data_IF_397022430044
#
_entry.id   IF_397022430044
#
_cell.length_a   1.000
_cell.length_b   1.000
_cell.length_c   1.000
_cell.angle_alpha   90.00
_cell.angle_beta   90.00
_cell.angle_gamma   90.00
#
_symmetry.space_group_name_H-M   'P 1'
#
loop_
_entity.id
_entity.type
_entity.pdbx_description
1 polymer ?
#
# COMPACT_ATOMS: atom_id res chain seq x y z
N UNK A 1 -20.73 35.00 -5.38
CA UNK A 1 -19.12 34.42 -5.21
C UNK A 1 -18.54 33.82 -4.01
N UNK A 2 -19.28 34.31 -2.50
CA UNK A 2 -18.72 33.49 -1.82
C UNK A 2 -19.70 32.45 -1.36
N UNK A 3 -21.00 32.13 -1.41
CA UNK A 3 -21.56 31.11 -1.48
C UNK A 3 -21.42 30.05 -2.77
N UNK A 4 -20.67 30.75 -3.79
CA UNK A 4 -20.57 29.78 -5.12
C UNK A 4 -19.35 28.85 -4.87
N UNK A 5 -18.61 29.98 -4.08
CA UNK A 5 -16.80 28.81 -3.29
C UNK A 5 -17.09 28.12 -2.13
N UNK A 6 -17.81 28.21 -1.41
CA UNK A 6 -18.89 27.40 -0.18
C UNK A 6 -19.16 26.16 -0.61
N UNK A 7 -20.40 26.50 -1.71
CA UNK A 7 -20.80 25.40 -2.79
C UNK A 7 -19.77 24.57 -3.33
N UNK A 8 -18.77 24.73 -3.84
CA UNK A 8 -17.65 23.78 -4.74
C UNK A 8 -16.50 23.13 -3.42
N UNK A 9 -16.47 23.90 -2.04
CA UNK A 9 -15.86 23.45 -1.17
C UNK A 9 -16.93 22.17 -0.59
N UNK A 10 -17.70 22.51 -0.77
CA UNK A 10 -19.12 21.06 -0.14
C UNK A 10 -18.95 20.25 -0.61
N UNK A 11 -19.16 20.48 -2.04
CA UNK A 11 -18.70 19.82 -3.42
C UNK A 11 -17.64 18.36 -3.32
N UNK A 12 -16.47 19.24 -3.20
CA UNK A 12 -14.74 18.35 -3.36
C UNK A 12 -14.77 18.10 -1.68
N UNK A 13 -15.74 17.97 -0.97
CA UNK A 13 -15.34 17.47 0.29
C UNK A 13 -15.86 16.36 0.57
N UNK A 14 -17.72 16.06 -0.46
CA UNK A 14 -18.11 14.82 -0.53
C UNK A 14 -17.12 14.40 -1.49
N UNK A 15 -16.73 14.72 -2.47
CA UNK A 15 -16.01 13.83 -3.40
C UNK A 15 -14.84 12.86 -2.85
N UNK A 16 -14.27 13.87 -1.90
CA UNK A 16 -13.20 13.63 -1.22
C UNK A 16 -13.30 12.34 -0.08
N UNK A 17 -14.82 12.51 0.56
CA UNK A 17 -15.40 11.70 1.12
C UNK A 17 -15.42 9.54 0.32
N UNK A 18 -15.87 10.19 -0.60
CA UNK A 18 -16.38 8.88 -1.17
C UNK A 18 -14.80 8.32 -2.27
N UNK A 19 -13.51 8.93 -2.26
CA UNK A 19 -12.73 9.02 -2.94
C UNK A 19 -11.81 7.80 -1.21
N UNK A 20 -12.01 8.52 -0.26
CA UNK A 20 -11.69 8.11 1.08
C UNK A 20 -11.98 6.60 1.19
N UNK A 21 -13.37 6.61 0.79
CA UNK A 21 -14.33 4.93 1.34
C UNK A 21 -13.46 4.12 0.25
N UNK A 22 -13.61 4.64 -0.95
CA UNK A 22 -12.63 3.92 -2.20
C UNK A 22 -11.20 2.98 -1.66
N UNK A 23 -10.98 4.65 -1.09
CA UNK A 23 -9.14 3.80 -1.02
C UNK A 23 -9.34 2.86 0.39
N UNK A 24 -10.31 2.82 1.49
CA UNK A 24 -10.33 2.30 2.77
C UNK A 24 -10.75 0.53 2.11
N UNK A 25 -11.59 0.46 0.83
CA UNK A 25 -11.84 -0.59 0.50
C UNK A 25 -10.69 -1.13 -0.49
N UNK A 26 -9.78 -0.85 -0.77
CA UNK A 26 -9.07 -0.90 -1.79
C UNK A 26 -7.95 -1.28 -1.32
N UNK A 27 -7.91 -0.86 -0.04
CA UNK A 27 -6.78 -0.98 0.96
C UNK A 27 -6.86 -2.20 1.90
N UNK A 28 -7.96 -2.56 2.33
CA UNK A 28 -8.42 -3.72 2.65
C UNK A 28 -8.52 -4.78 1.99
N UNK A 29 -8.93 -4.95 1.18
CA UNK A 29 -8.57 -6.11 -0.49
C UNK A 29 -7.40 -6.20 -0.39
N UNK A 30 -6.72 -5.03 -1.11
CA UNK A 30 -5.46 -5.56 -0.58
C UNK A 30 -4.30 -6.40 0.67
N UNK A 31 -4.89 -5.57 1.68
CA UNK A 31 -4.04 -6.54 3.04
C UNK A 31 -4.42 -8.14 2.81
N UNK A 32 -5.99 -8.26 2.70
CA UNK A 32 -6.77 -9.61 2.66
C UNK A 32 -5.58 -10.56 1.60
N UNK A 33 -5.35 -9.79 0.23
CA UNK A 33 -4.73 -10.40 -0.66
C UNK A 33 -3.22 -11.05 -0.41
N UNK A 34 -2.46 -10.08 0.21
CA UNK A 34 -1.51 -10.15 0.88
C UNK A 34 -0.85 -11.09 2.23
N UNK A 35 -2.03 -11.26 2.96
CA UNK A 35 -1.94 -13.06 3.97
C UNK A 35 -2.65 -13.87 3.42
N UNK A 36 -3.13 -13.58 2.22
CA UNK A 36 -3.49 -15.13 1.32
C UNK A 36 -2.04 -15.64 1.02
N UNK A 37 -1.66 -14.37 -0.06
CA UNK A 37 0.03 -14.96 0.35
C UNK A 37 0.95 -15.26 0.72
N UNK A 38 1.07 -14.65 1.88
CA UNK A 38 1.59 -14.75 3.10
C UNK A 38 1.51 -16.20 3.74
N UNK A 39 0.08 -16.66 3.78
CA UNK A 39 -0.14 -18.47 3.84
C UNK A 39 0.22 -18.96 2.88
N UNK A 40 -0.10 -18.61 1.66
CA UNK A 40 0.47 -19.30 0.74
C UNK A 40 2.58 -20.06 0.51
N UNK A 41 2.77 -18.19 0.70
CA UNK A 41 4.15 -18.84 1.03
C UNK A 41 4.96 -19.74 2.09
N UNK A 42 3.95 -19.30 3.71
CA UNK A 42 4.05 -20.61 4.28
C UNK A 42 4.20 -22.36 3.79
N UNK A 43 2.75 -22.57 3.20
CA UNK A 43 2.38 -23.72 2.44
C UNK A 43 4.31 -24.64 1.75
N UNK A 44 4.10 -23.05 0.67
CA UNK A 44 5.50 -23.59 0.18
C UNK A 44 6.65 -23.65 0.68
N UNK A 45 7.21 -22.89 1.67
CA UNK A 45 8.09 -23.32 2.94
C UNK A 45 7.73 -24.66 2.99
N UNK A 46 6.96 -25.24 3.98
CA UNK A 46 7.04 -26.48 4.14
C UNK A 46 6.70 -27.85 3.40
N UNK A 47 6.01 -27.19 2.33
CA UNK A 47 6.57 -28.22 0.96
C UNK A 47 7.87 -28.24 0.23
N UNK A 48 8.77 -27.35 0.34
CA UNK A 48 10.01 -27.59 0.38
C UNK A 48 10.76 -28.22 1.12
N UNK A 49 10.54 -27.70 2.38
CA UNK A 49 11.43 -28.44 3.83
C UNK A 49 11.07 -30.18 3.16
N UNK A 50 9.96 -30.87 3.46
CA UNK A 50 9.23 -32.05 3.24
C UNK A 50 10.60 -32.14 1.95
N UNK A 51 10.30 -31.94 0.88
CA UNK A 51 11.19 -32.21 -0.69
C UNK A 51 12.81 -32.51 0.10
N UNK A 52 13.47 -31.79 0.75
CA UNK A 52 14.86 -31.71 1.16
C UNK A 52 14.55 -32.90 2.27
N UNK A 53 13.79 -33.13 2.89
CA UNK A 53 14.02 -33.98 3.61
C UNK A 53 13.76 -35.35 2.96
N UNK A 54 12.80 -35.75 2.22
CA UNK A 54 12.82 -36.70 1.14
C UNK A 54 14.28 -36.94 0.19
N UNK A 55 14.82 -35.89 -0.49
CA UNK A 55 15.95 -36.06 -0.86
C UNK A 55 16.82 -36.33 0.03
N UNK A 56 17.24 -36.29 1.54
CA UNK A 56 18.22 -36.67 2.16
C UNK A 56 18.48 -38.16 2.27
N UNK A 57 16.39 -38.35 2.16
CA UNK A 57 16.79 -39.97 2.65
C UNK A 57 16.88 -40.88 1.38
N UNK A 58 17.14 -39.74 0.08
CA UNK A 58 17.69 -40.94 -0.98
C UNK A 58 18.96 -41.02 -1.49
N UNK A 59 19.61 -39.83 -0.89
CA UNK A 59 20.96 -39.72 -0.29
C UNK A 59 21.17 -40.97 0.03
N UNK A 60 20.75 -41.14 1.57
CA UNK A 60 21.27 -42.50 2.50
C UNK A 60 20.89 -43.61 1.62
N UNK A 61 19.39 -43.90 1.03
CA UNK A 61 19.62 -45.12 0.09
C UNK A 61 20.02 -45.08 -0.73
N UNK A 62 20.69 -44.14 -1.65
CA UNK A 62 21.62 -44.53 -2.66
C UNK A 62 22.98 -44.93 -1.95
N UNK A 63 23.38 -44.12 -1.16
CA UNK A 63 24.55 -44.92 -0.35
C UNK A 63 24.73 -46.17 0.03
N UNK A 64 23.58 -46.90 0.62
CA UNK A 64 23.26 -48.17 0.71
C UNK A 64 23.44 -49.22 -0.66
N UNK A 65 22.56 -48.91 -1.33
CA UNK A 65 23.07 -49.27 -3.10
C UNK A 65 24.18 -49.63 -3.00
N UNK A 66 25.05 -48.39 -3.23
CA UNK A 66 26.45 -48.51 -3.36
C UNK A 66 27.52 -49.41 -2.90
N UNK A 67 27.12 -49.53 -1.48
CA UNK A 67 27.64 -50.40 -0.84
C UNK A 67 27.79 -51.72 -0.89
N UNK A 68 26.35 -52.48 -1.38
CA UNK A 68 26.04 -53.19 -1.94
C UNK A 68 25.99 -53.88 -3.05
N UNK A 69 26.79 -53.18 -3.53
CA UNK A 69 27.02 -53.39 -5.32
C UNK A 69 28.63 -53.28 -5.69
N UNK A 70 28.96 -52.96 -4.53
CA UNK A 70 30.85 -52.92 -4.05
C UNK A 70 30.69 -54.49 -3.37
N UNK A 71 29.88 -54.65 -2.90
CA UNK A 71 30.07 -56.28 -2.15
C UNK A 71 29.23 -56.94 -3.04
N UNK A 72 29.10 -57.32 -3.99
CA UNK A 72 28.58 -57.98 -4.95
C UNK A 72 29.70 -58.27 -6.24
N UNK A 73 29.92 -56.63 -6.32
CA UNK A 73 31.20 -56.81 -7.12
C UNK A 73 32.26 -57.65 -6.61
N UNK A 74 32.95 -57.29 -5.67
CA UNK A 74 33.88 -58.25 -4.44
C UNK A 74 33.76 -60.30 -4.33
N UNK A 75 32.05 -59.97 -4.53
CA UNK A 75 31.73 -61.56 -4.64
C UNK A 75 32.01 -62.38 -5.81
N UNK A 76 31.71 -61.36 -7.10
CA UNK A 76 32.19 -61.65 -8.17
C UNK A 76 33.37 -62.31 -8.42
N UNK A 77 33.95 -61.39 -7.73
CA UNK A 77 35.86 -61.47 -8.15
C UNK A 77 35.99 -62.91 -7.62
N UNK A 78 35.63 -62.94 -6.23
CA UNK A 78 35.72 -63.78 -5.69
C UNK A 78 34.87 -65.45 -6.58
N UNK A 79 33.71 -65.63 -6.80
CA UNK A 79 33.50 -66.25 -7.76
C UNK A 79 34.17 -66.93 -8.71
N UNK A 80 34.94 -65.74 -9.21
CA UNK A 80 35.24 -65.33 -10.48
C UNK A 80 36.94 -66.80 -10.72
N UNK A 81 37.27 -66.62 -9.46
CA UNK A 81 39.02 -66.71 -8.98
C UNK A 81 38.91 -68.47 -8.76
N UNK A 82 37.52 -68.49 -8.01
CA UNK A 82 37.05 -69.71 -7.71
C UNK A 82 37.02 -70.79 -8.91
N UNK A 83 35.95 -70.20 -9.67
CA UNK A 83 35.52 -71.29 -10.94
C UNK A 83 36.90 -71.20 -12.13
N UNK A 84 38.11 -69.86 -12.07
CA UNK A 84 39.43 -70.32 -12.75
C UNK A 84 39.91 -71.43 -12.08
N UNK A 85 40.31 -71.17 -10.67
CA UNK A 85 40.85 -72.39 -9.80
C UNK A 85 40.62 -73.62 -10.06
N UNK A 86 38.98 -73.90 -10.32
CA UNK A 86 38.22 -75.45 -10.50
C UNK A 86 38.19 -75.74 -12.14
N UNK A 87 38.17 -74.53 -13.09
CA UNK A 87 38.74 -75.32 -14.35
C UNK A 87 40.61 -75.42 -14.82
N UNK A 88 41.45 -75.16 -13.83
CA UNK A 88 42.76 -75.37 -13.74
C UNK A 88 42.59 -76.48 -13.36
N UNK A 89 41.78 -77.48 -12.09
CA UNK A 89 42.06 -78.81 -11.68
C UNK A 89 41.27 -79.67 -12.84
N UNK A 90 40.53 -78.92 -13.63
CA UNK A 90 38.97 -79.93 -14.38
C UNK A 90 40.42 -80.33 -14.97
N UNK A 91 41.14 -79.38 -16.40
CA UNK A 91 41.93 -79.50 -17.07
C UNK A 91 42.98 -80.31 -16.59
N UNK A 92 43.32 -80.49 -15.56
CA UNK A 92 44.61 -81.13 -15.12
C UNK A 92 44.42 -82.62 -14.53
N UNK A 93 42.60 -83.21 -14.70
CA UNK A 93 41.74 -84.48 -14.57
C UNK A 93 41.94 -84.79 -15.71
N UNK A 94 42.28 -84.03 -16.79
CA UNK A 94 42.38 -85.03 -18.13
C UNK A 94 40.73 -85.57 -18.66
N UNK A 95 40.70 -86.46 -19.18
CA UNK A 95 39.99 -86.74 -19.86
C UNK A 95 38.39 -87.17 -18.58
N UNK A 96 38.61 -87.37 -17.87
CA UNK A 96 37.41 -87.18 -16.59
C UNK A 96 37.17 -86.19 -15.99
N UNK A 97 38.02 -85.20 -15.86
CA UNK A 97 37.39 -83.46 -15.54
C UNK A 97 36.65 -83.42 -16.99
N UNK A 98 36.38 -83.36 -18.12
CA UNK A 98 35.89 -82.44 -19.12
C UNK A 98 34.62 -81.86 -18.87
N UNK A 99 33.84 -82.87 -18.34
CA UNK A 99 32.03 -82.06 -17.38
C UNK A 99 32.40 -81.03 -16.62
N UNK A 100 33.33 -81.13 -15.75
CA UNK A 100 33.71 -80.35 -14.76
C UNK A 100 34.25 -78.84 -15.63
N UNK A 101 35.10 -79.53 -15.93
CA UNK A 101 35.83 -77.96 -16.69
C UNK A 101 34.88 -76.63 -17.29
N UNK A 102 34.18 -78.00 -18.31
CA UNK A 102 32.37 -76.49 -18.77
C UNK A 102 31.47 -75.84 -17.91
N UNK A 103 31.51 -76.65 -16.76
CA UNK A 103 30.56 -76.04 -15.76
C UNK A 103 31.83 -74.74 -14.98
N UNK A 104 32.85 -75.22 -14.46
CA UNK A 104 33.74 -74.05 -14.23
C UNK A 104 33.71 -72.78 -15.43
N UNK A 105 33.41 -73.15 -16.21
CA UNK A 105 33.79 -71.69 -17.30
C UNK A 105 32.61 -71.00 -17.53
N UNK A 106 31.46 -71.83 -17.32
CA UNK A 106 30.00 -71.15 -17.11
C UNK A 106 29.58 -70.23 -15.67
N UNK A 107 30.19 -71.19 -14.78
CA UNK A 107 30.62 -70.08 -13.83
C UNK A 107 31.19 -69.07 -13.43
N UNK A 108 32.55 -69.26 -14.19
CA UNK A 108 33.43 -68.15 -14.41
C UNK A 108 32.93 -66.97 -15.67
N UNK A 109 31.98 -67.43 -16.46
CA UNK A 109 31.44 -66.27 -17.36
C UNK A 109 30.19 -65.49 -16.46
N UNK A 110 29.39 -66.49 -15.99
CA UNK A 110 28.31 -65.73 -14.79
C UNK A 110 28.88 -64.49 -14.16
N UNK A 111 29.97 -65.16 -13.21
CA UNK A 111 30.72 -64.17 -12.42
C UNK A 111 31.30 -62.68 -12.83
N UNK A 112 31.93 -62.97 -14.17
CA UNK A 112 32.19 -61.97 -14.71
C UNK A 112 31.34 -60.75 -15.28
N UNK A 113 30.09 -61.29 -16.00
CA UNK A 113 28.78 -61.04 -16.05
C UNK A 113 28.07 -59.84 -14.93
N UNK A 114 28.48 -60.99 -13.93
CA UNK A 114 27.69 -60.12 -12.37
C UNK A 114 28.82 -59.00 -11.95
N UNK A 115 29.84 -59.22 -12.16
CA UNK A 115 30.59 -57.80 -12.26
C UNK A 115 30.42 -56.87 -13.27
N UNK A 116 30.58 -57.11 -14.02
CA UNK A 116 29.80 -55.79 -15.14
C UNK A 116 28.47 -55.41 -15.31
N UNK A 117 27.63 -55.78 -14.29
CA UNK A 117 26.88 -55.36 -13.82
C UNK A 117 26.29 -54.97 -12.44
N UNK A 118 26.91 -55.40 -11.63
CA UNK A 118 27.37 -54.35 -10.28
C UNK A 118 28.31 -52.97 -10.65
N UNK A 119 29.09 -53.15 -11.65
CA UNK A 119 29.88 -52.00 -11.81
C UNK A 119 29.20 -51.18 -12.46
N UNK A 120 28.07 -51.56 -13.32
CA UNK A 120 27.08 -50.54 -14.22
C UNK A 120 26.17 -49.76 -12.97
N UNK A 121 25.28 -50.62 -11.92
CA UNK A 121 24.68 -49.93 -11.09
C UNK A 121 25.50 -49.06 -10.13
N UNK A 122 26.87 -49.28 -9.60
CA UNK A 122 27.94 -48.08 -8.86
C UNK A 122 27.72 -47.18 -9.84
N UNK A 123 27.93 -46.74 -10.97
CA UNK A 123 28.13 -45.88 -11.93
C UNK A 123 27.08 -44.89 -11.85
N UNK A 124 25.49 -45.77 -11.97
CA UNK A 124 24.51 -45.24 -12.23
C UNK A 124 24.30 -44.49 -10.65
N UNK A 125 24.10 -45.29 -9.69
CA UNK A 125 24.06 -44.57 -8.09
C UNK A 125 24.96 -43.49 -8.30
N UNK A 126 26.38 -43.69 -8.48
CA UNK A 126 27.21 -42.31 -8.22
C UNK A 126 26.70 -40.77 -9.46
N UNK A 127 26.39 -41.26 -10.26
CA UNK A 127 25.46 -40.33 -11.15
C UNK A 127 24.07 -39.76 -10.28
N UNK A 128 23.08 -40.30 -9.57
CA UNK A 128 22.11 -40.62 -9.04
C UNK A 128 21.86 -39.42 -7.84
N UNK A 129 23.60 -40.26 -6.86
CA UNK A 129 23.79 -39.22 -5.69
C UNK A 129 24.38 -37.70 -6.00
N UNK A 130 25.17 -37.40 -7.39
CA UNK A 130 25.33 -36.12 -7.59
C UNK A 130 24.56 -35.57 -7.88
N UNK A 131 23.54 -35.86 -8.65
CA UNK A 131 22.19 -35.05 -9.04
C UNK A 131 21.08 -34.46 -7.80
N UNK A 132 21.17 -35.73 -7.13
CA UNK A 132 20.95 -35.63 -5.16
C UNK A 132 21.23 -34.37 -4.81
N UNK A 133 22.51 -34.44 -4.91
CA UNK A 133 23.23 -33.43 -3.73
C UNK A 133 23.14 -32.26 -4.75
N UNK A 134 23.20 -31.84 -5.85
CA UNK A 134 22.97 -30.66 -6.26
C UNK A 134 21.23 -30.17 -6.31
N UNK A 135 20.37 -31.12 -6.16
CA UNK A 135 19.25 -30.90 -6.07
C UNK A 135 18.57 -30.29 -4.55
N UNK A 136 19.45 -31.01 -3.39
CA UNK A 136 19.65 -30.19 -2.23
C UNK A 136 20.51 -28.99 -1.75
N UNK A 137 21.49 -28.40 -2.76
CA UNK A 137 21.57 -27.24 -2.85
C UNK A 137 20.71 -26.41 -3.67
N UNK A 138 20.01 -26.44 -4.55
CA UNK A 138 18.67 -25.89 -5.39
C UNK A 138 17.30 -25.65 -4.13
N UNK A 139 17.35 -27.07 -3.35
CA UNK A 139 16.18 -26.68 -1.90
C UNK A 139 16.65 -25.34 -1.16
N UNK A 140 17.97 -25.55 -0.80
CA UNK A 140 18.11 -24.30 0.16
C UNK A 140 18.27 -23.10 -0.39
N UNK A 141 18.47 -22.80 -1.89
CA UNK A 141 18.17 -21.76 -1.99
C UNK A 141 16.84 -20.91 -2.34
N UNK A 142 15.63 -21.98 -2.42
CA UNK A 142 14.60 -21.94 -2.94
C UNK A 142 14.04 -21.70 -1.64
N UNK A 143 14.50 -22.22 -0.60
CA UNK A 143 14.10 -21.58 0.97
C UNK A 143 14.53 -20.65 1.43
N UNK A 144 15.81 -20.05 0.93
CA UNK A 144 16.11 -18.61 1.08
C UNK A 144 14.95 -17.69 0.94
N UNK A 145 15.02 -17.99 -0.49
CA UNK A 145 13.89 -17.05 -2.05
C UNK A 145 12.28 -17.06 -0.72
N UNK A 146 11.89 -17.90 -0.53
CA UNK A 146 10.63 -18.17 0.42
C UNK A 146 10.87 -17.61 1.50
N UNK A 147 11.60 -17.92 2.60
CA UNK A 147 11.74 -16.81 3.85
C UNK A 147 11.87 -15.31 3.20
N UNK A 148 12.61 -14.89 2.18
CA UNK A 148 12.73 -13.54 2.00
C UNK A 148 11.27 -12.77 1.29
N UNK A 149 10.68 -13.65 0.97
CA UNK A 149 8.98 -14.06 0.50
C UNK A 149 8.49 -13.84 1.50
N UNK A 150 8.70 -14.05 2.20
CA UNK A 150 7.55 -14.23 3.77
C UNK A 150 7.85 -12.65 4.64
N UNK A 151 8.89 -12.16 4.95
CA UNK A 151 9.21 -11.22 5.26
C UNK A 151 8.71 -9.82 4.16
N UNK A 152 8.77 -9.79 3.08
CA UNK A 152 8.66 -9.21 2.37
C UNK A 152 6.67 -8.59 2.23
N UNK A 153 6.40 -10.08 2.41
CA UNK A 153 4.50 -10.26 2.31
C UNK A 153 4.78 -9.48 4.08
N UNK A 154 5.14 -9.50 4.77
CA UNK A 154 4.75 -9.31 6.56
C UNK A 154 5.01 -7.96 6.28
N UNK A 155 6.12 -6.82 6.01
CA UNK A 155 6.63 -5.64 5.25
C UNK A 155 4.99 -5.16 4.81
N UNK A 156 4.51 -5.71 3.27
CA UNK A 156 3.83 -4.82 2.75
C UNK A 156 2.68 -5.28 3.43
N UNK A 157 2.08 -6.06 4.41
CA UNK A 157 0.56 -6.34 5.11
C UNK A 157 0.94 -5.18 6.22
N UNK A 158 2.38 -4.64 6.74
CA UNK A 158 2.31 -3.48 7.62
C UNK A 158 1.82 -2.46 7.09
N UNK A 159 2.46 -2.05 5.40
CA UNK A 159 2.45 -0.76 4.76
C UNK A 159 0.73 -0.40 4.84
N UNK A 160 0.19 -1.95 4.11
CA UNK A 160 -1.68 -1.40 4.12
C UNK A 160 -2.43 -0.82 5.58
N UNK A 161 -1.89 -1.79 6.64
CA UNK A 161 -2.46 -1.27 7.88
C UNK A 161 -1.91 0.17 8.23
N UNK A 162 -1.31 0.58 7.95
CA UNK A 162 -0.61 2.50 7.71
C UNK A 162 -1.34 3.00 6.90
N UNK A 163 -1.84 2.67 5.76
CA UNK A 163 -2.95 3.15 4.74
C UNK A 163 -4.02 3.48 5.09
N UNK A 164 -4.83 2.05 5.77
CA UNK A 164 -6.14 2.26 6.66
C UNK A 164 -6.12 3.44 7.72
N UNK A 165 -4.84 3.85 8.70
CA UNK A 165 -4.67 4.42 9.68
C UNK A 165 -4.94 5.75 8.40
N UNK A 166 -4.09 6.07 7.69
CA UNK A 166 -4.13 7.46 6.95
C UNK A 166 -5.27 7.82 6.07
N UNK A 167 -6.28 6.46 5.66
CA UNK A 167 -7.60 6.78 5.43
C UNK A 167 -8.53 7.31 6.50
N UNK A 168 -8.55 6.58 7.73
CA UNK A 168 -9.07 6.93 8.96
C UNK A 168 -8.89 8.43 9.32
N UNK A 169 -8.06 8.95 9.38
CA UNK A 169 -7.51 10.35 9.47
C UNK A 169 -7.63 11.39 9.01
N UNK A 170 -8.00 11.44 7.12
CA UNK A 170 -8.46 11.85 6.25
C UNK A 170 -9.68 12.40 6.32
N UNK A 171 -10.39 11.09 6.32
CA UNK A 171 -11.93 10.67 7.08
C UNK A 171 -12.29 11.92 7.96
N UNK A 172 -11.45 11.87 9.31
CA UNK A 172 -12.11 12.77 10.26
C UNK A 172 -11.51 14.52 9.32
N UNK A 173 -10.58 14.52 9.28
CA UNK A 173 -10.15 15.81 8.52
C UNK A 173 -11.20 16.30 7.63
N UNK A 174 -12.21 15.50 6.44
CA UNK A 174 -13.34 15.58 5.65
C UNK A 174 -14.41 16.07 7.04
N UNK A 175 -14.76 15.56 8.06
CA UNK A 175 -15.66 15.69 8.66
C UNK A 175 -15.62 17.25 9.42
N UNK A 176 -14.26 17.67 9.92
CA UNK A 176 -13.87 19.08 10.25
C UNK A 176 -14.07 20.16 9.23
N UNK A 177 -13.71 19.75 7.94
CA UNK A 177 -13.91 20.51 6.81
C UNK A 177 -15.68 20.79 6.26
N UNK A 178 -16.22 19.41 6.27
CA UNK A 178 -17.71 19.90 6.08
C UNK A 178 -18.09 20.62 7.71
N UNK A 179 -17.89 20.27 8.63
CA UNK A 179 -18.37 21.31 9.62
C UNK A 179 -18.03 22.73 9.92
N UNK A 180 -16.77 23.02 9.37
CA UNK A 180 -16.55 24.31 8.89
C UNK A 180 -17.14 25.31 7.77
N UNK A 181 -17.39 23.87 6.80
CA UNK A 181 -18.13 24.48 5.34
C UNK A 181 -19.78 25.09 5.74
N UNK A 182 -20.22 24.51 7.02
CA UNK A 182 -21.77 24.69 7.34
C UNK A 182 -21.40 25.70 8.38
N UNK A 183 -20.48 26.01 9.01
CA UNK A 183 -20.39 27.48 10.03
C UNK A 183 -20.50 28.64 8.93
N UNK A 184 -19.23 28.38 7.47
CA UNK A 184 -19.56 29.57 6.80
C UNK A 184 -20.32 30.29 5.95
N UNK A 185 -21.20 29.02 5.56
CA UNK A 185 -22.67 28.80 5.02
C UNK A 185 -23.65 29.59 5.77
N UNK A 186 -23.77 29.87 7.11
CA UNK A 186 -24.43 30.11 8.13
C UNK A 186 -23.74 32.17 8.52
N UNK A 187 -22.51 31.84 8.20
CA UNK A 187 -22.13 33.27 8.67
C UNK A 187 -21.73 34.12 7.38
N UNK A 188 -22.11 33.16 6.59
CA UNK A 188 -22.31 34.44 4.93
C UNK A 188 -24.00 34.85 5.20
N UNK A 189 -24.94 33.96 5.04
CA UNK A 189 -26.29 34.40 5.71
C UNK A 189 -26.68 35.73 6.33
N UNK A 190 -25.62 35.50 7.77
CA UNK A 190 -25.78 36.70 8.26
C UNK A 190 -25.07 38.31 7.99
N UNK A 191 -23.70 36.97 7.31
CA UNK A 191 -23.27 38.99 6.49
C UNK A 191 -24.58 39.49 5.64
N UNK A 192 -25.02 38.92 4.26
CA UNK A 192 -26.05 39.00 3.65
C UNK A 192 -26.80 39.72 4.32
N UNK A 193 -27.97 39.43 5.74
CA UNK A 193 -28.58 40.12 6.24
C UNK A 193 -28.09 42.12 6.72
N UNK A 194 -26.60 41.98 7.45
CA UNK A 194 -26.12 43.03 8.01
C UNK A 194 -25.59 43.82 6.64
N UNK A 195 -25.56 42.97 5.35
CA UNK A 195 -25.26 44.45 4.20
C UNK A 195 -26.59 44.70 3.69
N UNK A 196 -27.71 44.20 3.88
CA UNK A 196 -29.41 44.65 3.78
C UNK A 196 -29.54 45.76 4.55
N UNK A 197 -29.39 45.31 5.64
CA UNK A 197 -30.05 46.24 6.96
C UNK A 197 -29.01 47.69 6.49
N UNK A 198 -27.67 47.58 6.35
CA UNK A 198 -27.00 48.60 6.45
C UNK A 198 -27.18 49.44 5.08
N UNK A 199 -27.70 49.14 3.45
CA UNK A 199 -28.30 49.57 2.75
C UNK A 199 -29.26 50.31 2.98
N UNK A 200 -30.18 50.13 3.48
CA UNK A 200 -31.39 49.90 3.98
C UNK A 200 -31.35 51.58 4.97
N UNK A 201 -30.42 51.63 6.16
CA UNK A 201 -29.77 52.56 6.81
C UNK A 201 -29.16 53.95 6.51
N UNK A 202 -28.55 53.30 5.01
CA UNK A 202 -27.57 54.55 3.78
C UNK A 202 -28.79 55.08 3.34
N UNK A 203 -30.06 54.44 3.11
CA UNK A 203 -31.39 55.01 2.19
C UNK A 203 -31.38 56.20 3.36
N UNK A 204 -31.84 55.74 4.57
CA UNK A 204 -32.81 56.35 5.41
C UNK A 204 -31.55 57.65 5.50
N UNK A 205 -30.29 57.92 5.92
CA UNK A 205 -29.54 58.56 6.03
C UNK A 205 -29.19 59.82 5.03
N UNK A 206 -29.24 59.34 3.56
CA UNK A 206 -29.41 60.21 3.00
C UNK A 206 -30.60 60.79 2.49
N UNK A 207 -32.03 60.36 2.64
CA UNK A 207 -32.85 60.85 2.95
C UNK A 207 -32.95 62.25 4.05
N UNK A 208 -33.01 61.99 5.38
CA UNK A 208 -32.17 62.48 6.38
C UNK A 208 -31.41 63.73 6.04
N UNK A 209 -30.29 63.58 5.47
CA UNK A 209 -29.23 64.47 4.82
C UNK A 209 -29.92 65.73 4.26
N UNK A 210 -30.72 65.22 3.23
CA UNK A 210 -31.45 66.27 2.40
C UNK A 210 -32.44 66.85 2.81
N UNK A 211 -33.22 66.46 4.15
CA UNK A 211 -34.01 66.64 4.82
C UNK A 211 -33.86 68.17 5.19
N UNK A 212 -32.37 67.96 6.10
CA UNK A 212 -31.90 68.68 6.59
C UNK A 212 -30.96 69.62 5.90
N UNK A 213 -30.17 69.44 4.66
CA UNK A 213 -30.52 70.77 3.35
C UNK A 213 -31.18 71.68 3.38
N UNK A 214 -32.48 71.17 2.82
CA UNK A 214 -33.95 71.86 2.71
C UNK A 214 -34.05 72.76 3.91
N UNK A 215 -33.91 72.27 5.33
CA UNK A 215 -34.27 72.94 6.08
C UNK A 215 -33.01 74.04 6.54
N UNK A 216 -31.94 73.78 6.51
CA UNK A 216 -30.71 75.00 6.20
C UNK A 216 -31.21 76.10 5.69
N UNK A 217 -31.95 75.88 3.84
CA UNK A 217 -31.52 76.79 2.78
C UNK A 217 -33.03 77.33 3.71
N UNK A 218 -34.59 76.97 4.32
CA UNK A 218 -35.43 78.09 4.73
C UNK A 218 -34.84 78.26 6.08
N UNK A 219 -33.97 78.07 6.77
CA UNK A 219 -33.31 79.14 7.67
C UNK A 219 -32.96 80.02 7.50
N UNK A 220 -31.89 80.04 5.96
CA UNK A 220 -31.05 81.23 5.70
C UNK A 220 -32.02 82.20 5.12
N UNK A 221 -33.15 81.95 4.29
CA UNK A 221 -33.87 82.58 4.27
C UNK A 221 -35.19 83.26 4.74
N UNK A 222 -35.19 82.51 6.42
CA UNK A 222 -36.04 83.54 7.09
C UNK A 222 -34.98 84.12 7.88
N UNK A 223 -33.31 84.19 8.18
CA UNK A 223 -32.24 85.10 8.40
C UNK A 223 -32.03 86.15 7.56
N UNK A 224 -32.53 86.22 6.10
CA UNK A 224 -32.61 87.10 5.46
C UNK A 224 -33.84 88.15 5.64
N UNK A 225 -34.99 87.84 5.74
CA UNK A 225 -36.86 88.31 6.33
C UNK A 225 -36.17 88.96 7.90
N UNK A 226 -35.73 88.57 8.37
CA UNK A 226 -35.37 88.94 10.11
C UNK A 226 -34.13 90.08 9.73
N UNK A 227 -33.36 89.91 8.93
CA UNK A 227 -32.10 90.72 8.63
C UNK A 227 -32.94 92.23 7.75
N UNK A 228 -33.84 92.36 6.89
CA UNK A 228 -34.64 93.22 5.82
C UNK A 228 -35.39 94.00 7.37
N UNK A 229 -36.33 92.98 8.19
CA UNK A 229 -37.40 93.28 9.33
C UNK A 229 -36.11 94.42 10.79
N UNK A 230 -34.97 93.67 10.40
CA UNK A 230 -34.16 94.66 11.40
C UNK A 230 -33.74 96.13 10.97
N UNK A 231 -33.20 96.16 9.28
CA UNK A 231 -33.02 97.20 8.71
C UNK A 231 -34.34 98.06 8.90
N UNK A 232 -34.75 97.99 8.63
CA UNK A 232 -36.55 98.56 8.94
C UNK A 232 -36.62 99.53 9.99
N UNK A 233 -36.41 98.40 10.90
CA UNK A 233 -36.76 98.86 12.65
C UNK A 233 -35.80 100.17 12.39
N UNK A 234 -34.16 100.30 12.09
CA UNK A 234 -33.52 100.67 12.48
C UNK A 234 -33.24 101.98 11.58
N UNK A 235 -34.14 102.05 10.50
CA UNK A 235 -34.62 103.01 9.49
C UNK A 235 -35.83 103.85 10.68
N UNK A 236 -37.23 103.49 10.75
CA UNK A 236 -38.02 103.62 11.62
C UNK A 236 -37.10 104.74 13.16
N UNK A 237 -36.43 103.80 13.59
CA UNK A 237 -35.68 104.61 14.78
C UNK A 237 -34.89 105.65 14.67
N UNK A 238 -34.35 105.30 13.37
CA UNK A 238 -33.74 106.87 12.93
C UNK A 238 -34.58 108.04 12.34
N UNK A 239 -35.77 107.82 12.28
CA UNK A 239 -36.81 108.33 11.90
C UNK A 239 -37.49 109.51 12.90
N UNK A 240 -37.94 108.31 13.79
CA UNK A 240 -38.20 108.65 14.97
C UNK A 240 -37.78 109.42 15.99
N UNK A 241 -36.40 109.47 15.76
CA UNK A 241 -35.48 110.61 16.48
C UNK A 241 -35.02 111.27 15.91
N UNK A 242 -35.43 111.54 14.57
CA UNK A 242 -35.20 112.42 14.01
C UNK A 242 -36.50 113.40 14.52
N UNK A 243 -37.61 112.90 14.27
CA UNK A 243 -39.21 113.23 14.85
C UNK A 243 -39.02 114.16 16.09
N UNK A 244 -38.45 113.26 16.79
CA UNK A 244 -38.18 113.81 18.45
C UNK A 244 -37.30 114.88 18.29
N UNK A 245 -36.36 114.69 17.85
CA UNK A 245 -35.51 116.35 17.67
C UNK A 245 -36.33 117.59 17.51
N UNK A 246 -37.46 117.32 16.26
CA UNK A 246 -37.20 118.34 15.71
C UNK A 246 -38.94 119.41 17.03
N UNK A 247 -39.21 118.24 17.89
CA UNK A 247 -40.37 118.46 18.76
C UNK A 247 -39.75 119.07 20.50
N UNK A 248 -38.05 119.47 20.73
CA UNK A 248 -37.54 119.91 21.10
C UNK A 248 -37.29 121.24 21.31
N UNK A 249 -38.23 122.07 20.70
CA UNK A 249 -38.01 123.73 20.92
C UNK A 249 -39.41 123.66 22.01
#
# INVERSE_FOLDING_TARGET
ELLDSISSVASNTGNIADLSSSMRDKAEIGSKSVNKMLDQMKFIDKSVDSAGNGLQALVASTAEISDISSLITTISEQTNLLALNAAIEAARAGEQGKGFAVVAEEVRKLADETNKSANHIQSVVATIQNESIETVNNIKVVQENVSSGIVLSQETTGNFNEILNLVEQVTSQIQEVAAATQQLTSGVEVIQHTVHTLAAGTKETSANTEAVAKSSEEQLHSMEEISYAAESLSQLAEELQTVINRFKY
#
